data_IF_503339340817
#
_entry.id   IF_503339340817
#
_cell.length_a   1.000
_cell.length_b   1.000
_cell.length_c   1.000
_cell.angle_alpha   90.00
_cell.angle_beta   90.00
_cell.angle_gamma   90.00
#
_symmetry.space_group_name_H-M   'P 1'
#
loop_
_entity.id
_entity.type
_entity.pdbx_description
1 polymer ?
#
# COMPACT_ATOMS: atom_id res chain seq x y z
N UNK A 1 -15.92 33.29 -9.50
CA UNK A 1 -16.15 31.49 -8.70
C UNK A 1 -15.62 30.56 -9.17
N UNK A 2 -13.77 30.30 -8.30
CA UNK A 2 -12.94 29.62 -8.81
C UNK A 2 -13.17 27.70 -9.00
N UNK A 3 -13.56 27.25 -10.26
CA UNK A 3 -13.84 25.86 -10.00
C UNK A 3 -12.71 25.41 -9.28
N UNK A 4 -12.55 24.99 -8.21
CA UNK A 4 -11.40 23.42 -7.70
C UNK A 4 -11.47 22.41 -8.81
N UNK A 5 -10.44 22.53 -9.80
CA UNK A 5 -10.39 21.57 -10.42
C UNK A 5 -10.70 20.35 -9.64
N UNK A 6 -11.47 19.20 -9.89
CA UNK A 6 -11.28 17.81 -8.91
C UNK A 6 -9.86 17.00 -9.22
N UNK A 7 -9.32 16.21 -8.16
CA UNK A 7 -8.28 15.68 -8.58
C UNK A 7 -8.42 14.60 -9.60
N UNK A 8 -7.90 14.07 -10.55
CA UNK A 8 -7.65 13.20 -11.56
C UNK A 8 -7.80 11.62 -10.57
N UNK A 9 -8.39 11.36 -10.85
CA UNK A 9 -8.28 10.08 -10.05
C UNK A 9 -7.28 8.74 -10.61
N UNK A 10 -6.19 8.63 -10.53
CA UNK A 10 -5.11 7.73 -10.30
C UNK A 10 -5.09 5.95 -9.84
N UNK A 11 -4.57 5.49 -10.96
CA UNK A 11 -4.51 3.62 -10.21
C UNK A 11 -2.96 3.72 -10.27
N UNK A 12 -3.13 3.04 -8.86
CA UNK A 12 -1.70 2.41 -8.35
C UNK A 12 -1.68 0.71 -7.83
N UNK A 13 -0.65 0.64 -7.68
CA UNK A 13 -0.86 -0.91 -7.13
C UNK A 13 -1.01 -0.92 -5.74
N UNK A 14 -1.69 -1.33 -5.26
CA UNK A 14 -2.00 -1.54 -3.35
C UNK A 14 -0.90 -1.79 -3.00
N UNK A 15 -0.43 -0.98 -1.83
CA UNK A 15 0.67 -1.35 -0.65
C UNK A 15 0.74 -2.39 -0.62
N UNK A 16 2.18 -3.13 0.04
CA UNK A 16 2.32 -4.77 -0.16
C UNK A 16 2.31 -5.33 -1.52
N UNK A 17 1.87 -4.97 -2.72
CA UNK A 17 2.00 -5.92 -3.81
C UNK A 17 3.41 -5.82 -4.10
N UNK A 18 3.90 -7.41 -4.04
CA UNK A 18 5.17 -7.92 -4.32
C UNK A 18 4.79 -8.57 -5.28
N UNK A 19 6.50 -7.75 -6.59
CA UNK A 19 6.58 -8.69 -7.86
C UNK A 19 7.48 -9.95 -7.96
N UNK A 20 7.91 -10.82 -8.41
CA UNK A 20 9.10 -11.80 -8.58
C UNK A 20 8.75 -11.78 -10.16
N UNK A 21 9.54 -10.91 -11.03
CA UNK A 21 9.96 -11.50 -12.50
C UNK A 21 10.13 -12.84 -12.72
N UNK A 22 10.13 -14.06 -13.55
CA UNK A 22 10.57 -15.20 -13.75
C UNK A 22 10.63 -15.23 -15.21
N UNK A 23 11.46 -16.31 -15.35
CA UNK A 23 12.28 -15.80 -17.04
C UNK A 23 11.14 -15.71 -18.45
N UNK A 24 9.68 -15.88 -18.60
CA UNK A 24 9.11 -15.68 -19.34
C UNK A 24 7.59 -15.37 -18.53
N UNK A 25 7.06 -14.70 -17.33
CA UNK A 25 6.31 -14.60 -16.36
C UNK A 25 6.48 -13.58 -15.46
N UNK A 26 5.40 -13.44 -15.06
CA UNK A 26 5.40 -12.38 -13.61
C UNK A 26 4.74 -12.67 -12.24
N UNK A 27 5.48 -13.05 -11.52
CA UNK A 27 4.89 -13.53 -10.35
C UNK A 27 4.22 -11.83 -9.91
N UNK A 28 2.94 -12.01 -9.12
CA UNK A 28 2.37 -11.21 -8.36
C UNK A 28 1.69 -11.38 -7.10
N UNK A 29 1.83 -10.47 -6.06
CA UNK A 29 1.34 -11.15 -4.75
C UNK A 29 1.15 -9.68 -3.75
N UNK A 30 -0.13 -9.52 -3.48
CA UNK A 30 -0.69 -9.21 -2.41
C UNK A 30 -1.61 -9.12 -1.69
N UNK A 31 -2.27 -8.36 -0.68
CA UNK A 31 -3.51 -8.88 0.24
C UNK A 31 -4.41 -9.43 -0.55
N UNK A 32 -4.98 -8.49 -1.39
CA UNK A 32 -6.41 -9.28 -2.03
C UNK A 32 -6.04 -10.04 -3.07
N UNK A 33 -4.99 -11.26 -2.98
CA UNK A 33 -4.72 -12.23 -4.39
C UNK A 33 -3.55 -12.41 -4.57
N UNK A 34 -3.00 -13.17 -5.70
CA UNK A 34 -1.95 -13.45 -6.28
C UNK A 34 -2.42 -13.95 -7.55
N UNK A 35 -1.51 -13.84 -8.66
CA UNK A 35 -1.71 -14.05 -10.20
C UNK A 35 -0.48 -14.16 -10.13
N UNK A 36 -0.21 -15.13 -11.92
CA UNK A 36 1.01 -15.42 -12.12
C UNK A 36 0.28 -14.91 -13.61
N UNK A 37 1.40 -14.40 -14.44
CA UNK A 37 0.66 -13.86 -15.94
C UNK A 37 1.81 -14.59 -16.49
N UNK A 38 1.66 -15.21 -17.44
CA UNK A 38 2.22 -15.95 -18.58
C UNK A 38 1.78 -15.92 -19.99
N UNK A 39 2.82 -16.30 -20.93
CA UNK A 39 1.99 -16.52 -22.26
C UNK A 39 3.41 -15.82 -23.32
N UNK A 40 3.98 -14.99 -22.49
CA UNK A 40 4.40 -13.73 -23.60
C UNK A 40 5.96 -13.77 -22.96
N UNK A 41 6.94 -13.84 -23.32
CA UNK A 41 8.43 -13.57 -23.20
C UNK A 41 8.70 -12.16 -22.73
N UNK A 42 7.55 -11.35 -23.37
CA UNK A 42 8.09 -9.81 -23.31
C UNK A 42 7.22 -9.24 -21.97
N UNK A 43 6.92 -9.78 -20.95
CA UNK A 43 6.17 -10.18 -19.81
C UNK A 43 6.86 -9.22 -18.90
N UNK A 44 8.45 -9.42 -18.93
CA UNK A 44 9.12 -8.96 -17.62
C UNK A 44 9.61 -7.59 -18.08
N UNK A 45 9.60 -7.63 -19.62
CA UNK A 45 10.09 -5.81 -20.22
C UNK A 45 8.88 -5.14 -20.35
N UNK A 46 7.83 -5.27 -20.79
CA UNK A 46 6.42 -4.48 -20.59
C UNK A 46 6.04 -4.32 -18.82
N UNK A 47 6.68 -5.54 -17.56
CA UNK A 47 6.36 -4.77 -16.70
C UNK A 47 7.02 -3.55 -15.96
N UNK A 48 8.76 -3.67 -16.55
CA UNK A 48 9.80 -2.37 -16.44
C UNK A 48 8.98 -1.75 -16.97
N UNK A 49 8.70 -1.18 -17.79
CA UNK A 49 7.93 -0.30 -18.36
C UNK A 49 6.87 0.74 -17.20
N UNK A 50 5.72 -0.41 -17.04
CA UNK A 50 4.65 -0.20 -15.80
C UNK A 50 5.20 0.17 -14.24
N UNK A 51 5.87 -0.32 -14.05
CA UNK A 51 6.27 -0.93 -12.42
C UNK A 51 6.21 0.51 -11.76
N UNK A 52 7.31 1.46 -12.32
CA UNK A 52 7.05 2.87 -11.48
C UNK A 52 6.27 3.75 -11.61
N UNK A 53 5.31 3.98 -13.33
CA UNK A 53 3.93 4.50 -13.03
C UNK A 53 3.12 3.68 -12.40
N UNK A 54 3.24 2.69 -12.53
CA UNK A 54 1.84 2.25 -10.91
C UNK A 54 2.35 1.93 -9.57
N UNK A 55 3.38 2.13 -9.03
CA UNK A 55 3.72 2.51 -7.65
C UNK A 55 3.74 3.92 -7.48
N UNK A 56 4.20 4.89 -8.32
CA UNK A 56 3.86 6.66 -8.03
C UNK A 56 2.68 7.02 -8.48
N UNK A 57 1.67 6.74 -9.00
CA UNK A 57 0.66 6.99 -9.90
C UNK A 57 0.72 8.06 -10.78
N UNK A 58 1.73 7.41 -12.28
CA UNK A 58 1.92 8.32 -13.16
C UNK A 58 1.35 7.48 -14.11
N UNK A 59 0.46 6.17 -14.34
CA UNK A 59 0.16 5.38 -14.79
C UNK A 59 -1.01 6.35 -16.15
N UNK A 60 -1.64 6.91 -15.53
CA UNK A 60 -2.86 7.56 -16.59
C UNK A 60 -2.03 8.54 -17.37
N UNK A 61 -0.80 9.13 -16.88
CA UNK A 61 0.00 9.77 -17.91
C UNK A 61 0.92 9.14 -18.92
N UNK A 62 1.36 8.11 -18.65
CA UNK A 62 1.66 7.15 -19.24
C UNK A 62 0.78 6.68 -20.30
N UNK A 63 -0.29 6.20 -20.42
CA UNK A 63 -1.59 5.38 -20.86
C UNK A 63 -2.19 6.84 -21.64
N UNK A 64 -1.76 8.32 -21.38
CA UNK A 64 -2.40 9.03 -22.32
C UNK A 64 -0.96 9.35 -23.41
N UNK A 65 0.02 8.73 -23.63
CA UNK A 65 1.09 8.53 -24.04
C UNK A 65 1.37 7.78 -25.26
N UNK A 66 0.92 6.82 -25.04
CA UNK A 66 0.58 5.46 -25.79
C UNK A 66 -0.17 5.72 -26.76
N UNK A 67 0.01 5.40 -28.28
CA UNK A 67 -0.83 5.58 -29.47
C UNK A 67 -1.92 4.28 -28.90
N UNK A 68 -3.26 5.23 -29.40
CA UNK A 68 -4.26 4.10 -29.16
C UNK A 68 -4.48 3.01 -30.13
N UNK A 69 -5.29 2.39 -29.60
CA UNK A 69 -5.02 0.89 -30.51
C UNK A 69 -3.63 0.39 -30.61
N UNK A 70 -2.51 0.34 -30.15
CA UNK A 70 -1.39 0.18 -30.76
C UNK A 70 -1.39 -1.13 -29.65
N UNK A 71 -0.10 -2.46 -30.18
CA UNK A 71 -0.20 -3.55 -29.70
C UNK A 71 -0.27 -3.69 -28.47
N UNK A 72 0.89 -2.33 -27.96
CA UNK A 72 1.30 -2.37 -27.00
C UNK A 72 0.31 -1.80 -25.70
N UNK A 73 -0.55 -0.60 -26.33
CA UNK A 73 -1.28 -0.10 -25.14
C UNK A 73 -2.59 -1.31 -25.13
N UNK A 74 -2.79 -2.13 -26.10
CA UNK A 74 -3.84 -3.41 -25.85
C UNK A 74 -3.07 -4.41 -24.72
N UNK A 75 -1.89 -4.71 -24.82
CA UNK A 75 -1.01 -5.51 -23.82
C UNK A 75 -1.21 -4.75 -22.20
N UNK A 76 -0.96 -3.78 -22.36
CA UNK A 76 -1.14 -3.10 -21.31
C UNK A 76 -2.64 -2.66 -20.90
N UNK A 77 -3.89 -2.91 -21.40
CA UNK A 77 -4.91 -2.46 -21.01
C UNK A 77 -5.48 -4.62 -20.48
N UNK A 78 -4.48 -5.28 -21.23
CA UNK A 78 -5.30 -6.70 -20.71
C UNK A 78 -4.58 -7.13 -19.06
N UNK A 79 -3.42 -6.42 -19.24
CA UNK A 79 -2.51 -6.52 -17.69
C UNK A 79 -3.30 -5.97 -16.76
N UNK A 80 -3.56 -4.81 -16.64
CA UNK A 80 -4.42 -3.95 -15.85
C UNK A 80 -5.43 -4.61 -15.31
N UNK A 81 -6.06 -4.96 -16.58
CA UNK A 81 -7.41 -5.27 -16.11
C UNK A 81 -7.43 -6.72 -15.36
N UNK A 82 -6.38 -7.76 -15.87
CA UNK A 82 -6.06 -8.91 -14.72
C UNK A 82 -5.34 -8.50 -13.35
N UNK A 83 -4.65 -7.28 -13.42
CA UNK A 83 -4.65 -6.73 -11.71
C UNK A 83 -5.34 -6.29 -11.11
N UNK A 84 -6.49 -5.54 -11.94
CA UNK A 84 -7.85 -5.14 -11.09
C UNK A 84 -8.90 -6.21 -10.84
N UNK A 85 -9.28 -7.40 -11.85
CA UNK A 85 -9.55 -8.27 -11.63
C UNK A 85 -9.29 -9.52 -10.18
N UNK A 86 -7.95 -9.15 -9.83
CA UNK A 86 -7.38 -9.70 -8.29
C UNK A 86 -7.10 -9.03 -6.96
N UNK A 87 -7.85 -7.70 -7.30
CA UNK A 87 -7.94 -7.42 -6.46
C UNK A 87 -6.25 -6.09 -6.22
N UNK A 88 -5.55 -6.08 -6.98
CA UNK A 88 -3.85 -5.64 -7.13
C UNK A 88 -3.79 -3.82 -7.55
N UNK A 89 -4.59 -3.42 -7.78
CA UNK A 89 -5.04 -2.23 -8.32
C UNK A 89 -5.52 -1.66 -6.88
N UNK A 90 -5.27 -0.33 -6.82
CA UNK A 90 -6.32 0.91 -5.95
C UNK A 90 -6.56 1.77 -6.66
N UNK A 91 -7.73 2.33 -6.79
CA UNK A 91 -8.08 3.93 -7.59
C UNK A 91 -8.13 4.92 -6.20
N UNK A 92 -7.14 6.11 -6.27
CA UNK A 92 -7.15 7.24 -5.18
C UNK A 92 -6.71 8.31 -6.11
N UNK A 93 -7.21 9.07 -5.29
CA UNK A 93 -6.67 10.60 -5.60
C UNK A 93 -4.67 10.66 -5.87
N UNK A 94 -4.67 11.47 -6.90
CA UNK A 94 -3.38 12.20 -7.19
C UNK A 94 -2.78 13.21 -6.16
N UNK A 95 -3.17 12.92 -4.78
CA UNK A 95 -2.27 13.79 -3.68
C UNK A 95 -0.86 13.83 -3.78
N UNK A 96 0.12 14.85 -3.85
CA UNK A 96 1.33 14.91 -3.23
C UNK A 96 1.68 14.03 -2.63
N UNK A 97 2.93 13.68 -1.69
CA UNK A 97 3.03 13.00 -1.04
C UNK A 97 3.35 14.09 0.47
N UNK A 98 1.82 13.92 0.54
CA UNK A 98 1.73 14.04 2.29
C UNK A 98 2.43 13.53 2.85
N UNK A 99 2.24 13.76 4.48
CA UNK A 99 3.34 12.99 5.83
C UNK A 99 2.27 11.99 6.35
N UNK A 100 0.90 12.48 6.02
CA UNK A 100 -0.10 11.25 6.40
C UNK A 100 0.11 9.71 5.82
N UNK A 101 1.33 9.11 6.47
CA UNK A 101 1.45 7.58 5.82
C UNK A 101 0.51 6.52 5.98
N UNK A 102 -0.20 6.65 7.43
CA UNK A 102 -1.16 6.23 7.90
C UNK A 102 -2.89 6.40 7.07
N UNK A 103 -2.55 7.31 6.96
CA UNK A 103 -3.99 7.73 6.14
C UNK A 103 -4.51 7.38 4.66
N UNK A 104 -3.04 7.58 3.70
CA UNK A 104 -2.76 6.65 2.85
C UNK A 104 -2.87 4.87 2.87
N UNK A 105 -1.94 4.45 3.62
CA UNK A 105 -2.16 2.63 3.77
C UNK A 105 -3.71 1.92 3.83
N UNK A 106 -4.53 3.17 4.79
CA UNK A 106 -5.59 2.83 4.74
C UNK A 106 -6.75 3.15 3.77
N UNK A 107 -6.92 4.37 3.10
CA UNK A 107 -7.30 4.37 1.85
C UNK A 107 -7.34 3.28 0.59
N UNK A 108 -5.72 2.80 0.63
CA UNK A 108 -5.54 2.24 -0.28
C UNK A 108 -5.68 0.40 0.32
N UNK A 109 -5.87 0.17 1.72
CA UNK A 109 -5.65 -1.68 2.15
C UNK A 109 -6.89 -1.29 2.83
N UNK A 110 -7.43 -0.39 3.20
CA UNK A 110 -9.22 -0.67 4.48
C UNK A 110 -9.94 -0.68 3.00
N UNK A 111 -11.14 -1.77 3.17
CA UNK A 111 -12.19 -1.94 2.37
C UNK A 111 -13.39 -0.65 2.81
N UNK A 112 -13.16 -0.03 3.89
CA UNK A 112 -13.80 1.28 4.73
C UNK A 112 -12.74 2.09 4.88
N UNK A 113 -12.14 2.83 4.37
CA UNK A 113 -10.75 3.72 4.80
C UNK A 113 -11.28 4.63 6.12
N UNK A 114 -12.44 5.19 5.70
CA UNK A 114 -12.99 6.35 6.35
C UNK A 114 -13.23 5.46 7.95
N UNK A 115 -13.65 4.42 8.23
CA UNK A 115 -14.20 3.67 9.32
C UNK A 115 -13.00 2.85 9.92
N UNK A 116 -12.12 2.75 9.40
CA UNK A 116 -10.98 2.22 9.99
C UNK A 116 -10.31 3.37 10.32
N UNK A 117 -9.95 4.66 9.78
CA UNK A 117 -9.40 5.77 10.29
C UNK A 117 -10.37 5.89 11.67
N UNK A 118 -11.42 6.11 11.52
CA UNK A 118 -12.05 6.66 12.74
C UNK A 118 -11.86 5.73 14.06
N UNK A 119 -11.77 4.26 13.71
CA UNK A 119 -11.51 2.94 14.63
C UNK A 119 -10.14 3.74 15.05
N UNK A 120 -9.23 3.65 14.19
CA UNK A 120 -7.73 3.59 14.55
C UNK A 120 -7.54 4.89 15.80
N UNK A 121 -8.29 6.15 15.19
CA UNK A 121 -8.26 7.55 15.85
C UNK A 121 -8.87 7.33 17.50
N UNK A 122 -10.21 6.28 17.44
CA UNK A 122 -10.59 5.88 18.65
C UNK A 122 -9.66 5.05 19.58
N UNK A 123 -8.62 4.36 19.02
CA UNK A 123 -7.65 3.34 20.35
C UNK A 123 -6.53 3.72 20.90
N UNK A 124 -6.85 3.63 22.35
CA UNK A 124 -5.45 3.89 22.74
C UNK A 124 -4.75 2.62 23.07
N UNK A 125 -3.76 2.49 23.03
CA UNK A 125 -2.82 0.92 23.60
C UNK A 125 -2.12 1.22 24.71
N UNK A 126 -1.75 0.44 25.60
CA UNK A 126 -1.13 -0.28 26.76
C UNK A 126 0.42 -0.57 26.40
N UNK A 127 1.50 -0.52 26.47
CA UNK A 127 2.71 -1.84 26.06
C UNK A 127 3.04 -1.67 27.69
N UNK A 128 2.73 -3.09 28.07
CA UNK A 128 2.89 -3.49 29.63
C UNK A 128 4.47 -4.22 29.53
N UNK A 129 5.58 -3.62 30.65
CA UNK A 129 6.65 -4.51 30.45
C UNK A 129 6.91 -4.12 32.02
N UNK A 130 8.62 -4.98 32.50
CA UNK A 130 9.05 -4.85 33.59
C UNK A 130 9.36 -3.61 33.66
N UNK A 131 9.99 -2.69 32.60
CA UNK A 131 10.80 -1.70 32.83
C UNK A 131 10.08 -1.15 31.35
N UNK A 132 9.38 0.13 31.59
CA UNK A 132 8.92 0.73 30.70
C UNK A 132 9.98 1.47 29.67
N UNK A 133 11.41 1.68 30.08
CA UNK A 133 12.13 2.20 29.52
C UNK A 133 13.14 1.12 28.82
N UNK A 134 12.47 0.03 29.09
CA UNK A 134 13.43 -1.51 28.15
C UNK A 134 13.48 -1.52 26.64
N UNK A 135 14.68 -1.34 26.06
CA UNK A 135 14.70 -1.13 24.37
C UNK A 135 13.23 -1.61 23.54
N UNK A 136 12.95 -2.74 24.41
CA UNK A 136 11.89 -3.42 23.68
C UNK A 136 10.25 -2.88 23.72
N UNK A 137 10.50 -1.86 24.93
CA UNK A 137 8.78 -1.56 25.62
C UNK A 137 8.73 -0.23 24.69
N UNK A 138 10.47 0.28 24.42
CA UNK A 138 10.36 1.31 23.33
C UNK A 138 9.74 1.21 21.95
N UNK A 139 10.56 0.06 21.50
CA UNK A 139 10.67 0.27 19.96
C UNK A 139 9.12 -0.10 20.04
N UNK A 140 8.34 -1.33 20.88
CA UNK A 140 6.99 -0.99 20.53
C UNK A 140 6.50 -0.29 20.70
N UNK A 141 6.16 1.09 21.35
CA UNK A 141 5.24 2.08 21.84
C UNK A 141 5.86 3.01 20.15
N UNK A 142 6.85 3.16 20.02
CA UNK A 142 7.14 3.58 18.45
C UNK A 142 6.78 3.51 18.10
N UNK A 143 6.75 1.94 17.98
CA UNK A 143 6.05 1.31 16.46
C UNK A 143 4.76 1.52 16.28
N UNK A 144 4.19 1.84 17.27
CA UNK A 144 2.71 1.83 17.42
C UNK A 144 2.43 3.14 17.50
N UNK A 145 2.93 4.36 17.75
CA UNK A 145 2.84 5.90 17.95
C UNK A 145 2.76 5.70 16.07
N UNK A 146 4.16 5.40 15.64
CA UNK A 146 4.12 5.49 14.04
C UNK A 146 3.01 4.63 13.42
N UNK A 147 2.39 4.10 13.59
CA UNK A 147 1.31 3.65 13.25
C UNK A 147 -0.58 4.83 13.50
N UNK A 148 -0.18 5.49 14.28
CA UNK A 148 -1.05 6.27 14.15
C UNK A 148 -1.61 6.16 15.69
N UNK A 149 -0.84 5.35 16.64
CA UNK A 149 -1.92 5.23 17.92
C UNK A 149 -1.60 5.69 18.91
N UNK A 150 -2.79 6.52 19.84
CA UNK A 150 -1.81 6.66 21.07
C UNK A 150 -1.73 5.85 22.34
N UNK A 151 -0.12 5.87 22.52
CA UNK A 151 0.27 4.61 23.37
C UNK A 151 0.49 5.15 24.49
N UNK A 152 0.13 4.60 25.83
CA UNK A 152 0.82 4.43 27.09
C UNK A 152 1.62 3.24 27.27
N UNK A 153 2.69 3.41 27.98
CA UNK A 153 4.12 2.74 28.61
C UNK A 153 3.63 2.51 30.12
N UNK A 154 3.40 1.07 30.48
CA UNK A 154 2.85 0.66 31.78
C UNK A 154 3.84 -0.15 32.64
N UNK A 155 4.46 -0.10 33.97
CA UNK A 155 5.43 -0.65 34.64
C UNK A 155 4.47 -2.46 34.83
N UNK A 156 4.91 -4.01 34.88
CA UNK A 156 3.99 -4.47 35.34
C UNK A 156 5.75 -5.36 35.68
N UNK A 157 5.75 -4.84 37.37
CA UNK A 157 6.93 -5.59 38.14
C UNK A 157 6.81 -7.27 37.62
N UNK A 158 5.73 -7.91 37.42
CA UNK A 158 5.70 -9.36 37.79
C UNK A 158 5.49 -10.25 36.23
N UNK A 159 6.01 -8.58 35.27
CA UNK A 159 6.61 -9.47 33.50
C UNK A 159 7.98 -9.58 33.79
N UNK A 160 8.38 -10.88 33.07
CA UNK A 160 10.08 -10.53 32.78
C UNK A 160 10.54 -9.86 32.36
N UNK A 161 11.68 -9.50 32.19
CA UNK A 161 12.72 -8.70 31.75
C UNK A 161 12.62 -9.04 30.09
N UNK A 162 12.46 -8.15 28.96
CA UNK A 162 12.77 -8.55 27.64
C UNK A 162 11.21 -9.03 27.22
N UNK A 163 10.04 -8.99 27.82
CA UNK A 163 8.90 -9.30 27.33
C UNK A 163 8.36 -7.91 27.57
N UNK A 164 6.95 -7.73 26.54
CA UNK A 164 6.05 -6.88 26.56
C UNK A 164 4.75 -7.77 26.38
N UNK A 165 3.36 -6.55 26.74
CA UNK A 165 2.17 -7.16 26.46
C UNK A 165 1.42 -6.09 25.63
N UNK A 166 0.35 -5.88 24.99
CA UNK A 166 0.03 -5.54 23.82
C UNK A 166 -1.79 -5.37 24.30
#
# INVERSE_FOLDING_TARGET
>A
MTTVARPRAVRRLRPGVAVTPLRAALHLRGRGGSLTLEGSEALPALWRLLEGPLREGGLEALLDGMEPRSALRRAVDVLLGQLEAHGLLTTGEAEPPGEDLVGRWLAESAERPADAAAALAGVRAEVLAGDPGDPLARAAGRALEQGGLAVTRTADPDLPGGRILL
#
